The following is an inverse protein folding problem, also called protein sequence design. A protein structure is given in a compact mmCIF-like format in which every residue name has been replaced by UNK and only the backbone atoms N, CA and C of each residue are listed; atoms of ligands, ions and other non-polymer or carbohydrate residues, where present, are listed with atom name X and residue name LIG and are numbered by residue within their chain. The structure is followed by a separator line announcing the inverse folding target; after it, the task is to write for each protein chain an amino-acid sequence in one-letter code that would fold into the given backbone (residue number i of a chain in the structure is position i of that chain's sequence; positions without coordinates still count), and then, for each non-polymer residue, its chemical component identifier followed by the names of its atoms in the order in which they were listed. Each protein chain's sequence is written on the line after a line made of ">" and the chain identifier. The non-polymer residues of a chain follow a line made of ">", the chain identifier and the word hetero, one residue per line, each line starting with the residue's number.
data_IF_455805139231
#
_entry.id   IF_455805139231
#
_cell.length_a   1.000
_cell.length_b   1.000
_cell.length_c   1.000
_cell.angle_alpha   90.00
_cell.angle_beta   90.00
_cell.angle_gamma   90.00
#
_symmetry.space_group_name_H-M   'P 1'
#
loop_
_entity.id
_entity.type
_entity.pdbx_description
1 polymer ?
#
# COMPACT_ATOMS: atom_id res chain seq x y z
N UNK A 1 -20.51 4.86 10.62
CA UNK A 1 -20.27 3.65 11.51
C UNK A 1 -19.22 3.09 10.68
N UNK A 2 -18.34 3.35 10.52
CA UNK A 2 -16.63 3.03 10.27
C UNK A 2 -16.79 1.57 9.33
N UNK A 3 -16.45 1.00 8.26
CA UNK A 3 -16.42 -0.49 7.72
C UNK A 3 -15.42 -0.60 8.60
N UNK A 4 -15.57 -1.89 9.30
CA UNK A 4 -15.07 -3.17 10.40
C UNK A 4 -13.50 -3.64 9.48
N UNK A 5 -13.61 -3.61 8.14
CA UNK A 5 -12.69 -4.11 7.07
C UNK A 5 -11.59 -2.78 6.57
N UNK A 6 -11.49 -1.50 6.77
CA UNK A 6 -10.18 -0.90 5.91
C UNK A 6 -10.25 0.12 7.40
N UNK A 7 -9.07 0.21 7.97
CA UNK A 7 -8.64 0.78 9.41
C UNK A 7 -7.94 2.04 8.45
N UNK A 8 -8.37 3.48 9.11
CA UNK A 8 -7.41 4.83 8.90
C UNK A 8 -5.90 4.29 9.05
N UNK A 9 -5.15 4.61 8.03
CA UNK A 9 -4.08 4.58 7.96
C UNK A 9 -3.39 5.85 9.54
N UNK A 10 -2.27 5.24 10.05
CA UNK A 10 -1.69 6.12 11.02
C UNK A 10 -1.22 7.54 10.15
N UNK A 11 -1.13 8.55 11.49
CA UNK A 11 -0.77 9.34 10.88
C UNK A 11 0.81 9.39 10.59
N UNK A 12 1.23 10.49 9.81
CA UNK A 12 2.90 10.36 9.41
C UNK A 12 3.29 11.24 10.69
N UNK A 13 4.58 10.23 11.30
CA UNK A 13 5.63 10.75 12.09
C UNK A 13 5.73 12.07 12.25
N UNK A 14 5.91 13.11 10.95
CA UNK A 14 5.85 14.90 11.02
C UNK A 14 4.42 15.20 10.37
N UNK A 15 3.56 15.70 11.49
CA UNK A 15 2.29 16.93 10.33
C UNK A 15 2.84 17.41 9.43
N UNK A 16 2.07 17.29 8.16
CA UNK A 16 2.14 18.50 7.29
C UNK A 16 2.20 20.09 8.12
N UNK A 17 3.04 20.46 7.75
CA UNK A 17 2.63 22.40 7.94
C UNK A 17 1.58 23.35 7.54
N UNK A 18 0.85 22.26 6.24
CA UNK A 18 0.17 22.87 5.44
C UNK A 18 -0.57 21.89 4.93
N UNK A 19 -1.76 20.81 5.79
CA UNK A 19 -2.53 19.87 5.16
C UNK A 19 -3.49 19.61 3.94
N UNK A 20 -3.47 21.08 3.16
CA UNK A 20 -4.46 21.62 2.35
C UNK A 20 -3.36 21.82 1.07
N UNK A 21 -2.17 21.73 1.26
CA UNK A 21 -1.60 22.14 -0.13
C UNK A 21 -0.34 20.89 -0.86
N UNK A 22 -1.01 19.71 -0.11
CA UNK A 22 -0.25 18.32 -0.53
C UNK A 22 -0.24 18.38 -2.16
N UNK A 23 0.59 18.43 -3.15
CA UNK A 23 1.01 17.45 -4.01
C UNK A 23 1.33 15.94 -3.52
N UNK A 24 0.13 15.17 -3.42
CA UNK A 24 0.34 13.52 -3.60
C UNK A 24 1.38 13.40 -4.56
N UNK A 25 2.88 12.82 -3.86
CA UNK A 25 3.78 12.27 -4.86
C UNK A 25 3.40 10.81 -5.31
N UNK A 26 2.47 10.96 -6.14
CA UNK A 26 1.94 9.86 -7.16
C UNK A 26 2.61 10.15 -8.20
N UNK A 27 3.77 9.43 -8.61
CA UNK A 27 4.94 9.65 -9.20
C UNK A 27 4.02 8.83 -10.67
N UNK A 28 3.18 7.56 -10.77
CA UNK A 28 2.91 7.08 -11.79
C UNK A 28 1.54 6.49 -11.49
N UNK A 29 1.18 6.53 -9.93
CA UNK A 29 0.21 5.51 -9.76
C UNK A 29 -0.27 4.01 -9.88
N UNK A 30 0.81 3.61 -10.91
CA UNK A 30 0.51 2.12 -11.38
C UNK A 30 0.06 0.99 -10.19
N UNK A 31 -0.10 1.15 -9.38
CA UNK A 31 -1.03 -0.09 -8.44
C UNK A 31 -2.37 -0.11 -7.84
N UNK A 32 -2.51 1.61 -7.94
CA UNK A 32 -4.22 1.58 -8.85
C UNK A 32 -5.01 1.48 -9.96
N UNK A 33 -4.12 1.56 -10.90
CA UNK A 33 -4.19 1.38 -12.59
C UNK A 33 -4.36 -0.36 -13.06
N UNK A 34 -3.54 -0.93 -11.72
CA UNK A 34 -3.31 -2.46 -12.27
C UNK A 34 -4.04 -3.17 -11.51
N UNK A 35 -5.15 -2.40 -10.72
CA UNK A 35 -6.57 -3.54 -10.48
C UNK A 35 -7.28 -3.75 -11.20
N UNK A 36 -7.72 -5.01 -11.82
CA UNK A 36 -8.12 -5.87 -12.69
C UNK A 36 -9.04 -6.75 -12.02
N UNK A 37 -10.05 -7.63 -13.07
CA UNK A 37 -10.66 -8.70 -12.81
C UNK A 37 -9.70 -9.79 -13.41
N UNK A 38 -8.94 -10.55 -12.62
CA UNK A 38 -7.99 -11.75 -12.93
C UNK A 38 -8.30 -13.10 -13.21
N UNK A 39 -9.45 -12.94 -13.02
CA UNK A 39 -10.26 -14.39 -13.28
C UNK A 39 -11.81 -13.88 -13.20
N UNK A 40 -12.13 -14.97 -14.48
CA UNK A 40 -13.79 -14.42 -14.17
C UNK A 40 -14.64 -15.95 -14.46
N UNK A 41 -15.60 -16.48 -13.91
CA UNK A 41 -16.74 -17.25 -14.23
C UNK A 41 -17.78 -17.06 -14.18
N UNK A 42 -18.81 -17.76 -14.25
CA UNK A 42 -20.29 -18.02 -14.55
C UNK A 42 -20.85 -17.77 -12.77
N UNK A 43 -20.07 -17.95 -12.12
CA UNK A 43 -20.39 -17.34 -10.70
C UNK A 43 -19.60 -16.89 -9.63
N UNK A 44 -18.57 -16.47 -10.32
CA UNK A 44 -17.53 -15.50 -9.35
C UNK A 44 -16.60 -14.78 -9.76
N UNK A 45 -16.38 -13.61 -9.60
CA UNK A 45 -15.12 -13.19 -10.01
C UNK A 45 -13.85 -12.68 -9.25
N UNK A 46 -12.54 -13.07 -9.85
CA UNK A 46 -11.58 -12.41 -8.83
C UNK A 46 -10.66 -11.63 -9.34
N UNK A 47 -10.60 -10.59 -8.11
CA UNK A 47 -10.28 -9.41 -8.42
C UNK A 47 -8.37 -8.86 -7.76
N UNK A 48 -7.80 -8.52 -8.63
CA UNK A 48 -6.03 -8.63 -7.99
C UNK A 48 -5.49 -7.61 -9.32
N UNK A 49 -3.90 -7.65 -8.50
CA UNK A 49 -3.19 -6.75 -9.22
C UNK A 49 -2.01 -7.92 -9.70
N UNK A 50 -1.33 -7.50 -10.78
CA UNK A 50 -0.20 -8.02 -11.26
C UNK A 50 1.24 -8.02 -10.89
N UNK A 51 0.97 -6.67 -10.11
CA UNK A 51 2.35 -5.90 -9.60
C UNK A 51 2.89 -6.53 -8.34
N UNK A 52 4.49 -6.88 -8.44
CA UNK A 52 4.99 -7.68 -7.63
C UNK A 52 4.57 -7.33 -5.84
N UNK A 53 5.31 -5.61 -5.42
CA UNK A 53 5.34 -5.30 -4.44
C UNK A 53 4.37 -4.76 -3.78
N UNK A 54 2.50 -5.37 -4.73
CA UNK A 54 0.96 -5.30 -3.74
C UNK A 54 0.92 -5.71 -2.69
N UNK A 55 1.45 -7.15 -3.00
CA UNK A 55 1.32 -8.58 -1.28
C UNK A 55 1.41 -7.83 -0.18
N UNK A 56 3.18 -7.00 -0.40
CA UNK A 56 3.67 -6.77 0.84
C UNK A 56 2.83 -5.65 1.41
N UNK A 57 2.65 -5.08 0.56
CA UNK A 57 1.55 -3.34 0.78
C UNK A 57 0.61 -3.83 1.64
N UNK A 58 -0.17 -4.71 0.51
CA UNK A 58 -1.68 -4.89 1.23
C UNK A 58 -1.11 -5.87 2.33
N UNK A 59 -0.67 -6.61 3.00
CA UNK A 59 -0.56 -7.62 3.92
C UNK A 59 0.24 -6.93 5.34
N UNK A 60 1.04 -6.06 4.61
CA UNK A 60 2.61 -5.36 5.52
C UNK A 60 2.90 -6.77 5.99
N UNK A 61 4.27 -6.52 6.99
CA UNK A 61 5.08 -7.49 7.12
C UNK A 61 6.86 -7.51 7.45
N UNK A 62 7.43 -8.36 7.82
CA UNK A 62 8.99 -8.18 8.31
C UNK A 62 9.31 -8.76 7.44
N UNK A 63 10.83 -8.45 6.55
CA UNK A 63 11.45 -9.31 6.05
C UNK A 63 13.21 -9.14 6.14
N UNK A 64 13.70 -10.24 5.81
CA UNK A 64 15.21 -10.08 6.11
C UNK A 64 15.64 -9.57 4.91
N UNK A 65 16.69 -8.43 4.65
CA UNK A 65 17.11 -7.33 3.75
C UNK A 65 18.77 -7.23 3.90
N UNK A 66 19.74 -7.77 2.83
CA UNK A 66 20.72 -7.45 2.64
C UNK A 66 20.89 -6.64 2.29
N UNK A 67 21.55 -5.53 2.86
CA UNK A 67 21.85 -3.72 2.23
C UNK A 67 22.99 -3.32 2.22
N UNK A 68 23.16 -2.77 1.07
CA UNK A 68 24.95 -2.36 0.59
C UNK A 68 24.92 -1.08 1.00
N UNK A 69 25.66 -0.73 2.02
CA UNK A 69 25.69 0.81 2.81
C UNK A 69 27.55 1.71 1.96
N UNK A 70 26.65 2.19 1.18
CA UNK A 70 27.71 3.49 0.39
C UNK A 70 28.60 3.97 1.19
N UNK A 71 30.02 3.77 1.15
CA UNK A 71 30.90 4.99 2.12
C UNK A 71 30.21 6.55 2.21
N UNK A 72 30.12 7.21 3.40
CA UNK A 72 29.70 8.59 3.62
C UNK A 72 30.46 8.87 5.07
N UNK A 73 29.60 10.33 4.22
CA UNK A 73 30.36 10.69 6.48
C UNK A 73 29.45 11.09 7.29
N UNK A 74 29.59 10.85 8.33
CA UNK A 74 28.53 10.45 9.53
C UNK A 74 28.80 11.52 10.62
N UNK A 75 27.87 12.16 10.99
CA UNK A 75 27.68 13.08 11.81
C UNK A 75 27.32 12.40 13.07
N UNK A 76 28.21 13.00 13.78
CA UNK A 76 27.96 12.54 15.44
C UNK A 76 28.53 13.35 16.73
N UNK A 77 27.48 13.56 17.69
CA UNK A 77 27.68 14.63 18.53
C UNK A 77 29.22 15.08 18.81
N UNK A 78 30.36 13.96 18.47
CA UNK A 78 31.90 13.86 18.79
C UNK A 78 32.24 14.87 17.54
N UNK A 79 31.58 15.11 16.54
CA UNK A 79 32.45 15.12 15.23
C UNK A 79 32.10 14.39 13.96
N UNK A 80 32.88 14.84 12.96
CA UNK A 80 32.27 13.94 11.88
C UNK A 80 33.37 12.56 11.66
N UNK A 81 32.65 11.82 10.86
CA UNK A 81 33.52 10.30 10.88
C UNK A 81 32.91 9.64 9.69
N UNK A 82 34.40 9.20 9.29
CA UNK A 82 33.71 8.37 7.70
C UNK A 82 33.80 7.28 7.99
N UNK A 83 32.44 6.69 7.27
CA UNK A 83 32.52 5.27 7.25
C UNK A 83 32.30 4.18 6.12
N UNK A 84 33.21 3.62 6.01
CA UNK A 84 33.60 2.54 5.17
C UNK A 84 32.31 1.91 4.62
N UNK A 85 32.37 1.76 3.09
CA UNK A 85 31.43 0.94 2.66
C UNK A 85 31.40 -0.37 3.33
N UNK A 86 30.22 -1.43 3.41
CA UNK A 86 29.90 -2.52 4.10
C UNK A 86 28.20 -2.92 3.65
N UNK A 87 28.11 -4.08 3.51
CA UNK A 87 26.87 -5.17 3.46
C UNK A 87 26.46 -5.41 5.08
N UNK A 88 25.12 -4.95 5.16
CA UNK A 88 24.90 -5.22 6.59
C UNK A 88 23.18 -6.39 6.17
N UNK A 89 22.98 -7.31 7.17
CA UNK A 89 21.60 -7.64 6.96
C UNK A 89 21.01 -6.84 8.32
N UNK A 90 19.20 -6.80 7.65
CA UNK A 90 18.84 -6.13 8.62
C UNK A 90 16.88 -6.54 8.20
N UNK A 91 16.52 -6.00 9.18
CA UNK A 91 14.92 -6.60 9.01
C UNK A 91 14.53 -5.24 8.62
N UNK A 92 13.67 -5.56 7.24
CA UNK A 92 12.99 -4.81 7.20
C UNK A 92 11.01 -4.68 7.34
N UNK A 93 11.21 -3.81 8.34
CA UNK A 93 9.08 -3.65 8.57
C UNK A 93 8.77 -3.35 7.82
N UNK A 94 7.56 -3.14 7.03
CA UNK A 94 6.66 -2.83 5.82
C UNK A 94 5.08 -2.73 7.08
N UNK A 95 4.52 -1.20 6.80
CA UNK A 95 3.05 -1.31 7.70
C UNK A 95 2.35 -2.07 6.53
N UNK A 96 1.17 -2.50 7.07
CA UNK A 96 0.40 -3.09 6.69
C UNK A 96 -0.81 -2.09 5.77
N UNK A 97 -0.79 -1.88 4.72
CA UNK A 97 -1.02 -1.09 3.58
C UNK A 97 -3.03 -1.06 3.07
N UNK A 98 -3.94 -1.57 3.56
CA UNK A 98 -4.69 -2.18 2.88
C UNK A 98 -5.52 -1.79 1.70
N UNK A 99 -5.57 -2.21 0.81
CA UNK A 99 -6.30 -1.25 -0.75
C UNK A 99 -7.13 -2.50 -1.74
N UNK A 100 -7.29 -3.59 -1.27
CA UNK A 100 -7.77 -4.92 -1.58
C UNK A 100 -8.17 -5.87 -0.21
N UNK A 101 -9.91 -6.45 0.08
CA UNK A 101 -10.30 -6.83 1.32
C UNK A 101 -11.41 -6.54 1.11
N UNK A 102 -12.04 -7.81 2.46
CA UNK A 102 -13.64 -7.19 2.29
C UNK A 102 -13.87 -5.87 2.87
N UNK A 103 -14.68 -5.23 2.60
CA UNK A 103 -15.14 -4.09 2.90
C UNK A 103 -16.95 -3.73 2.59
N UNK A 104 -17.69 -3.49 3.78
CA UNK A 104 -19.08 -3.24 3.93
C UNK A 104 -19.59 -2.68 2.95
N UNK A 105 -19.40 -0.98 2.46
CA UNK A 105 -19.10 -0.18 1.97
C UNK A 105 -18.55 -0.34 0.20
N UNK A 106 -18.13 -1.33 -0.09
CA UNK A 106 -17.71 -1.92 -1.14
C UNK A 106 -18.88 -2.69 -1.32
N UNK A 107 -19.20 -3.68 -0.72
CA UNK A 107 -20.19 -4.78 -0.67
C UNK A 107 -21.85 -4.63 -0.98
N UNK A 108 -22.07 -3.30 0.31
CA UNK A 108 -23.30 -2.52 -0.49
C UNK A 108 -23.34 -1.66 -1.66
N UNK A 109 -22.49 -1.12 -2.39
CA UNK A 109 -22.18 -0.47 -3.57
C UNK A 109 -22.20 -1.70 -4.59
N UNK A 110 -21.14 -2.54 -4.55
CA UNK A 110 -21.59 -4.04 -5.54
C UNK A 110 -22.88 -4.27 -6.08
N UNK A 111 -23.45 -4.43 -4.62
CA UNK A 111 -25.16 -5.09 -4.61
C UNK A 111 -26.25 -4.02 -4.87
N UNK A 112 -25.94 -2.69 -4.75
CA UNK A 112 -26.48 -1.67 -5.79
C UNK A 112 -26.46 -1.70 -6.73
N UNK A 113 -25.47 -1.74 -7.50
CA UNK A 113 -24.90 -1.96 -8.88
C UNK A 113 -25.39 -2.95 -9.80
N UNK A 114 -24.87 -4.27 -9.18
CA UNK A 114 -25.67 -5.68 -9.52
C UNK A 114 -27.39 -5.50 -9.72
N UNK A 115 -28.23 -5.14 -8.68
CA UNK A 115 -29.33 -5.23 -9.05
C UNK A 115 -30.03 -4.09 -9.68
N UNK A 116 -29.29 -2.78 -9.94
CA UNK A 116 -29.54 -1.62 -10.94
C UNK A 116 -29.39 -2.57 -12.55
N UNK A 117 -28.22 -3.00 -12.62
CA UNK A 117 -27.95 -3.99 -13.57
C UNK A 117 -28.83 -4.77 -14.08
N UNK A 118 -29.35 -5.73 -12.95
CA UNK A 118 -30.49 -7.10 -13.52
C UNK A 118 -32.13 -6.27 -13.67
N UNK A 119 -32.05 -5.27 -13.11
CA UNK A 119 -33.58 -4.23 -13.31
C UNK A 119 -33.67 -3.87 -14.62
N UNK A 120 -32.53 -4.06 -15.33
CA UNK A 120 -32.29 -3.09 -16.88
C UNK A 120 -32.52 -4.09 -17.86
N UNK A 121 -32.56 -5.64 -17.69
CA UNK A 121 -32.65 -6.35 -18.41
C UNK A 121 -33.90 -7.18 -18.48
N UNK A 122 -34.42 -7.22 -16.90
CA UNK A 122 -35.63 -7.68 -16.63
C UNK A 122 -36.50 -6.42 -16.54
#
# INVERSE_FOLDING_TARGET
>A
MGDNGLEKWDERKYPDANPRKRNILVKSGRLKRSIRITKQTRNWVVIGTDVPYAAIHNQGGTFQQSQLVRPHDRKTKRGITKVKAHTRSRTATYPQRKFIGQSKALDKRLQRQINKRLKAIF
#
